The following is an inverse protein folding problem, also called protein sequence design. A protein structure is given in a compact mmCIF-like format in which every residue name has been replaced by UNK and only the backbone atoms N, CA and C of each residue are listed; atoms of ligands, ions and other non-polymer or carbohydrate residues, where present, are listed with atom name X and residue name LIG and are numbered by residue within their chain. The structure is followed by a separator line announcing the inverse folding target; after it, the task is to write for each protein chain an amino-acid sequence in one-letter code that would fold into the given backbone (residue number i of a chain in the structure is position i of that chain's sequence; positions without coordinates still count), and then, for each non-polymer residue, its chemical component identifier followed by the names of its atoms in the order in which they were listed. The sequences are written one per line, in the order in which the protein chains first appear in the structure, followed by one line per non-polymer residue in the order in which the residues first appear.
data_IF_293234338701
#
_entry.id   IF_293234338701
#
_cell.length_a   1.000
_cell.length_b   1.000
_cell.length_c   1.000
_cell.angle_alpha   90.00
_cell.angle_beta   90.00
_cell.angle_gamma   90.00
#
_symmetry.space_group_name_H-M   'P 1'
#
loop_
_entity.id
_entity.type
_entity.pdbx_description
1 polymer ?
#
# COMPACT_ATOMS: atom_id res chain seq x y z
N UNK A 1 16.04 20.03 -5.27
CA UNK A 1 16.25 19.93 -3.91
C UNK A 1 15.61 18.96 -3.43
N UNK A 2 16.19 17.85 -2.94
CA UNK A 2 15.42 16.57 -2.18
C UNK A 2 15.03 16.76 -0.51
N UNK A 3 13.43 16.67 -0.19
CA UNK A 3 12.96 16.50 0.86
C UNK A 3 13.04 15.00 1.71
N UNK A 4 13.26 14.88 2.58
CA UNK A 4 12.82 13.81 3.12
C UNK A 4 12.03 13.47 4.39
N UNK A 5 10.48 12.99 4.37
CA UNK A 5 9.79 13.28 5.88
C UNK A 5 9.39 11.78 6.41
N UNK A 6 9.72 11.32 7.66
CA UNK A 6 9.81 10.11 7.93
C UNK A 6 8.37 10.43 8.75
N UNK A 7 6.97 9.28 8.53
CA UNK A 7 5.94 9.17 9.19
C UNK A 7 5.90 8.19 10.27
N UNK A 8 5.91 8.62 11.34
CA UNK A 8 6.07 7.67 12.54
C UNK A 8 5.01 6.51 12.38
N UNK A 9 5.44 5.41 13.14
CA UNK A 9 5.20 3.87 12.95
C UNK A 9 3.48 3.99 13.57
N UNK A 10 2.40 3.51 12.71
CA UNK A 10 1.33 3.76 13.56
C UNK A 10 0.42 2.17 12.74
N UNK A 11 -0.66 2.39 13.59
CA UNK A 11 -1.61 0.67 13.41
C UNK A 11 -2.75 1.52 12.25
N UNK A 12 -3.03 0.58 11.22
CA UNK A 12 -4.02 0.49 10.61
C UNK A 12 -4.39 -0.79 10.19
N UNK A 13 -5.74 -0.54 9.54
CA UNK A 13 -6.59 -1.96 8.83
C UNK A 13 -5.67 -2.65 8.19
N UNK A 14 -5.65 -3.86 8.14
CA UNK A 14 -4.87 -4.67 6.95
C UNK A 14 -5.90 -4.86 6.21
N UNK A 15 -5.07 -3.82 5.19
CA UNK A 15 -6.16 -3.69 3.64
C UNK A 15 -6.48 -5.12 2.77
N UNK A 16 -5.14 -6.13 2.99
CA UNK A 16 -5.93 -7.78 2.30
C UNK A 16 -6.58 -8.09 2.94
N UNK A 17 -7.20 -8.24 4.11
CA UNK A 17 -8.46 -8.69 4.30
C UNK A 17 -9.65 -8.20 5.06
N UNK A 18 -9.13 -6.87 4.59
CA UNK A 18 -9.83 -5.46 5.34
C UNK A 18 -10.64 -5.08 6.75
N UNK A 19 -9.57 -5.43 7.50
CA UNK A 19 -9.26 -5.93 8.68
C UNK A 19 -10.40 -6.81 9.73
N UNK A 20 -10.94 -8.18 8.50
CA UNK A 20 -11.34 -8.98 9.20
C UNK A 20 -10.40 -9.77 9.71
N UNK A 21 -9.46 -10.00 9.58
CA UNK A 21 -8.02 -11.16 10.05
C UNK A 21 -8.21 -12.21 9.09
N UNK A 22 -9.00 -12.61 8.30
CA UNK A 22 -9.67 -13.85 7.04
C UNK A 22 -9.34 -13.87 5.93
N UNK A 23 -9.49 -14.21 5.39
CA UNK A 23 -9.44 -14.17 3.55
C UNK A 23 -10.70 -14.99 3.51
N UNK A 24 -11.65 -14.98 2.64
CA UNK A 24 -12.55 -15.90 2.54
C UNK A 24 -12.27 -15.67 0.90
N UNK A 25 -13.10 -17.33 0.84
CA UNK A 25 -12.95 -17.83 -0.58
C UNK A 25 -13.90 -19.26 -0.80
N UNK A 26 -14.52 -19.55 -1.94
CA UNK A 26 -15.38 -21.09 -2.30
C UNK A 26 -14.26 -21.91 -2.75
N UNK A 27 -14.41 -23.26 -1.60
CA UNK A 27 -13.63 -24.46 -1.79
C UNK A 27 -14.25 -24.83 -3.19
N UNK A 28 -13.40 -26.19 -3.30
CA UNK A 28 -13.70 -26.97 -4.22
C UNK A 28 -14.71 -27.70 -4.48
N UNK A 29 -15.51 -27.22 -3.50
CA UNK A 29 -16.78 -27.87 -3.40
C UNK A 29 -18.09 -26.94 -3.80
N UNK A 30 -17.80 -25.64 -3.90
CA UNK A 30 -18.52 -24.35 -3.53
C UNK A 30 -18.80 -24.07 -2.32
N UNK A 31 -18.43 -24.52 -1.27
CA UNK A 31 -18.68 -24.10 0.14
C UNK A 31 -18.06 -22.82 0.32
N UNK A 32 -18.53 -21.86 1.21
CA UNK A 32 -17.38 -20.52 1.66
C UNK A 32 -16.46 -21.62 2.64
N UNK A 33 -15.62 -20.90 2.61
CA UNK A 33 -14.27 -21.04 3.44
C UNK A 33 -13.64 -19.90 3.88
N UNK A 34 -12.95 -19.95 4.52
CA UNK A 34 -11.97 -19.00 4.90
C UNK A 34 -10.58 -19.34 5.84
N UNK A 35 -9.55 -18.33 5.60
CA UNK A 35 -8.35 -18.91 6.12
C UNK A 35 -7.49 -17.74 6.88
N UNK A 36 -6.67 -17.63 7.87
CA UNK A 36 -6.14 -16.68 8.66
C UNK A 36 -5.41 -16.04 7.41
N UNK A 37 -5.55 -14.38 7.55
CA UNK A 37 -5.05 -13.52 7.04
C UNK A 37 -3.65 -13.79 6.61
N UNK A 38 -2.76 -14.01 5.64
CA UNK A 38 -1.31 -14.67 5.59
C UNK A 38 -0.32 -13.08 5.97
N UNK A 39 -0.93 -11.43 5.61
CA UNK A 39 -0.75 -10.45 5.77
C UNK A 39 -0.50 -10.08 7.45
N UNK A 40 -1.60 -9.82 7.52
CA UNK A 40 -1.92 -9.63 9.70
C UNK A 40 -1.99 -10.99 10.34
N UNK A 41 -1.65 -11.96 10.05
CA UNK A 41 -1.48 -13.03 10.84
C UNK A 41 -2.76 -12.95 11.82
N UNK A 42 -3.78 -12.93 11.18
CA UNK A 42 -5.50 -13.11 11.74
C UNK A 42 -5.69 -11.99 13.19
N UNK A 43 -4.96 -11.00 13.26
CA UNK A 43 -4.80 -9.90 14.00
C UNK A 43 -5.81 -8.83 13.25
N UNK A 44 -6.18 -8.87 12.04
CA UNK A 44 -6.86 -7.57 11.27
C UNK A 44 -6.17 -6.18 11.17
N UNK A 45 -4.86 -6.32 11.84
CA UNK A 45 -4.26 -4.72 11.94
C UNK A 45 -2.88 -4.94 11.20
N UNK A 46 -2.19 -4.11 10.89
CA UNK A 46 -1.16 -3.94 10.70
C UNK A 46 -0.10 -3.05 11.13
N UNK A 47 1.40 -3.42 11.18
CA UNK A 47 1.65 -1.53 11.78
C UNK A 47 2.63 -1.41 10.41
N UNK A 48 2.30 0.04 10.07
CA UNK A 48 2.63 0.52 9.15
C UNK A 48 3.69 1.79 9.39
N UNK A 49 5.14 1.97 8.26
CA UNK A 49 5.46 2.72 8.95
C UNK A 49 6.22 3.45 7.18
N UNK A 50 6.38 4.64 7.08
CA UNK A 50 6.29 5.08 5.69
C UNK A 50 7.37 6.18 5.33
N UNK A 51 8.28 6.27 4.05
CA UNK A 51 9.30 7.29 4.20
C UNK A 51 8.69 8.20 2.89
N UNK A 52 8.02 9.54 3.12
CA UNK A 52 7.94 10.08 1.77
C UNK A 52 9.21 11.32 1.31
N UNK A 53 9.59 10.55 0.33
CA UNK A 53 10.73 11.22 -0.36
C UNK A 53 10.32 12.65 -1.54
N UNK A 54 10.49 13.47 -1.36
CA UNK A 54 9.54 14.77 -2.02
C UNK A 54 10.95 15.44 -2.98
N UNK A 55 10.71 14.98 -4.29
CA UNK A 55 12.07 15.41 -5.26
C UNK A 55 11.78 16.61 -6.07
N UNK A 56 12.21 17.67 -5.64
CA UNK A 56 11.87 19.46 -6.65
C UNK A 56 12.85 19.46 -7.45
N UNK A 57 12.94 19.54 -8.94
CA UNK A 57 13.40 20.26 -9.49
C UNK A 57 13.19 20.95 -10.28
N UNK A 58 14.18 21.88 -11.21
CA UNK A 58 13.86 22.91 -12.08
C UNK A 58 13.01 22.67 -13.09
N UNK A 59 11.57 23.11 -13.65
CA UNK A 59 11.19 22.40 -14.84
C UNK A 59 12.02 23.62 -15.43
N UNK A 60 12.42 22.60 -16.92
CA UNK A 60 12.96 23.14 -18.50
C UNK A 60 12.21 23.32 -19.63
N UNK A 61 11.35 23.99 -19.90
CA UNK A 61 10.30 24.43 -21.37
C UNK A 61 11.37 23.81 -22.09
N UNK A 62 10.07 22.71 -22.74
CA UNK A 62 10.76 22.27 -24.01
C UNK A 62 11.38 20.86 -24.14
N UNK A 63 12.40 20.34 -22.90
CA UNK A 63 12.39 19.60 -22.41
C UNK A 63 11.41 18.79 -21.57
N UNK A 64 10.91 19.31 -20.61
CA UNK A 64 10.02 18.49 -19.86
C UNK A 64 8.69 18.57 -19.98
N UNK A 65 8.57 19.63 -21.07
CA UNK A 65 7.35 18.89 -22.22
C UNK A 65 6.88 18.00 -22.63
N UNK A 66 7.99 16.86 -23.11
CA UNK A 66 8.14 15.97 -23.47
C UNK A 66 8.19 14.46 -22.45
N UNK A 67 8.34 14.46 -21.56
CA UNK A 67 8.31 13.44 -20.42
C UNK A 67 6.41 13.43 -19.75
N UNK A 68 5.92 14.29 -19.92
CA UNK A 68 4.05 13.94 -19.89
C UNK A 68 3.75 13.06 -20.53
N UNK A 69 3.80 12.61 -21.67
CA UNK A 69 3.47 11.88 -22.87
C UNK A 69 3.71 10.26 -22.61
N UNK A 70 4.91 9.51 -21.73
CA UNK A 70 5.01 8.27 -21.64
C UNK A 70 4.60 7.29 -20.41
N UNK A 71 3.63 8.03 -19.33
CA UNK A 71 2.95 7.44 -18.51
C UNK A 71 1.36 7.06 -18.92
#
# INVERSE_FOLDING_TARGET
MEKTKNIAPHVMACKNCEGKGRVFYTDQSGAPSSSRCPVCKGSGRVKVQSKVITRIEPFIPGEDDTELMTM
#
